data_IF_718764171158
#
_entry.id   IF_718764171158
#
_cell.length_a   1.000
_cell.length_b   1.000
_cell.length_c   1.000
_cell.angle_alpha   90.00
_cell.angle_beta   90.00
_cell.angle_gamma   90.00
#
_symmetry.space_group_name_H-M   'P 1'
#
loop_
_entity.id
_entity.type
_entity.pdbx_description
1 polymer ?
#
# COMPACT_ATOMS: atom_id res chain seq x y z
N UNK A 1 -20.09 -5.52 -1.74
CA UNK A 1 -19.45 -5.56 -1.93
C UNK A 1 -18.83 -7.21 -1.85
N UNK A 2 -19.29 -8.11 -2.86
CA UNK A 2 -19.31 -9.52 -3.43
C UNK A 2 -17.90 -10.00 -3.61
N UNK A 3 -16.64 -10.12 -2.57
CA UNK A 3 -15.34 -10.49 -3.22
C UNK A 3 -15.25 -12.13 -3.05
N UNK A 4 -15.46 -12.98 -4.17
CA UNK A 4 -15.47 -14.69 -4.13
C UNK A 4 -13.57 -15.03 -3.57
N UNK A 5 -12.88 -14.01 -3.37
CA UNK A 5 -11.45 -14.37 -3.35
C UNK A 5 -11.39 -14.79 -1.94
N UNK A 6 -10.99 -16.00 -1.97
CA UNK A 6 -10.54 -17.03 -0.87
C UNK A 6 -8.66 -17.11 -0.77
N UNK A 7 -8.65 -16.36 0.67
CA UNK A 7 -6.79 -16.78 0.68
C UNK A 7 -6.84 -17.89 1.73
N UNK A 8 -6.06 -18.37 1.58
CA UNK A 8 -5.10 -19.82 2.38
C UNK A 8 -4.33 -19.41 4.13
N UNK A 9 -4.14 -17.86 3.62
CA UNK A 9 -3.62 -17.34 4.88
C UNK A 9 -4.32 -16.42 5.37
N UNK A 10 -4.62 -16.16 6.63
CA UNK A 10 -5.01 -15.00 7.47
C UNK A 10 -4.63 -13.23 7.24
N UNK A 11 -3.78 -13.76 6.98
CA UNK A 11 -2.65 -12.83 6.52
C UNK A 11 -2.33 -11.87 5.33
N UNK A 12 -2.75 -12.78 4.54
CA UNK A 12 -3.15 -12.35 2.85
C UNK A 12 -4.47 -11.96 2.61
N UNK A 13 -5.82 -12.17 3.52
CA UNK A 13 -6.69 -12.04 3.87
C UNK A 13 -7.03 -10.71 4.09
N UNK A 14 -6.51 -10.35 5.66
CA UNK A 14 -6.13 -9.00 6.05
C UNK A 14 -5.77 -7.96 5.51
N UNK A 15 -4.58 -8.59 4.76
CA UNK A 15 -3.96 -7.44 3.60
C UNK A 15 -4.61 -6.91 2.61
N UNK A 16 -5.35 -8.14 1.77
CA UNK A 16 -6.73 -8.15 0.75
C UNK A 16 -7.97 -6.72 1.19
N UNK A 17 -7.98 -7.03 2.68
CA UNK A 17 -9.63 -6.44 3.05
C UNK A 17 -8.76 -4.77 3.38
N UNK A 18 -7.22 -3.70 3.34
CA UNK A 18 -7.41 -2.97 2.91
C UNK A 18 -7.62 -2.51 1.86
N UNK A 19 -7.85 -3.55 0.79
CA UNK A 19 -8.52 -2.48 -0.84
C UNK A 19 -9.92 -1.94 -0.65
N UNK A 20 -10.60 -2.57 0.17
CA UNK A 20 -12.35 -2.56 0.65
C UNK A 20 -12.43 -1.21 1.70
N UNK A 21 -11.53 -0.94 2.73
CA UNK A 21 -11.28 0.01 3.33
C UNK A 21 -10.73 1.20 2.76
N UNK A 22 -10.25 1.46 1.77
CA UNK A 22 -8.98 2.69 1.09
C UNK A 22 -8.26 2.46 2.15
N UNK A 23 -8.08 1.61 3.27
CA UNK A 23 -7.17 2.73 4.10
C UNK A 23 -5.48 2.55 3.57
N UNK A 24 -4.64 3.81 3.38
CA UNK A 24 -3.64 3.45 3.37
C UNK A 24 -2.51 4.30 4.22
N UNK A 25 -2.40 3.48 5.10
CA UNK A 25 -1.95 3.91 5.97
C UNK A 25 -0.15 4.17 6.08
N UNK A 26 -0.05 4.51 4.76
CA UNK A 26 1.56 4.33 4.95
C UNK A 26 1.63 5.73 3.67
N UNK A 27 1.49 7.18 3.89
CA UNK A 27 1.92 7.61 3.53
C UNK A 27 3.26 8.21 2.68
N UNK A 28 3.48 8.54 1.75
CA UNK A 28 4.62 9.42 1.63
C UNK A 28 4.82 10.50 1.95
N UNK A 29 6.43 10.49 2.36
CA UNK A 29 6.90 11.57 3.19
C UNK A 29 7.90 12.55 2.77
N UNK A 30 7.91 12.30 1.53
CA UNK A 30 8.45 13.08 -0.14
C UNK A 30 7.91 14.40 -0.30
N UNK A 31 8.94 15.50 0.22
CA UNK A 31 7.96 16.80 -0.19
C UNK A 31 7.22 17.02 -1.85
N UNK A 32 6.17 17.25 -1.56
CA UNK A 32 4.95 17.76 -2.93
C UNK A 32 4.82 16.37 -3.52
N UNK A 33 4.90 15.54 -2.74
CA UNK A 33 4.45 13.48 -3.20
C UNK A 33 3.29 13.55 -2.05
N UNK A 34 2.36 13.65 -2.82
CA UNK A 34 0.57 13.34 -1.85
C UNK A 34 0.38 11.71 -2.14
N UNK A 35 1.81 10.68 -2.45
CA UNK A 35 0.98 9.42 -2.43
C UNK A 35 0.90 8.76 -1.71
N UNK A 36 0.03 7.58 -1.49
CA UNK A 36 -0.37 6.73 -0.08
C UNK A 36 -0.65 5.31 -0.46
N UNK A 37 0.42 4.20 0.22
CA UNK A 37 0.51 2.97 0.17
C UNK A 37 -0.29 2.33 1.16
N UNK A 38 -0.74 0.86 0.76
CA UNK A 38 -1.65 0.07 1.50
C UNK A 38 -0.94 -0.99 2.11
N UNK A 39 0.47 -0.61 1.75
CA UNK A 39 1.78 -1.80 2.28
C UNK A 39 3.08 -0.97 2.32
N UNK A 40 4.12 -1.47 3.50
CA UNK A 40 5.25 -0.51 3.71
C UNK A 40 6.00 -0.67 2.36
N UNK A 41 6.23 -2.18 2.04
CA UNK A 41 7.36 -2.19 1.09
C UNK A 41 7.03 -1.68 -0.31
N UNK A 42 5.81 -1.38 -0.71
CA UNK A 42 5.33 -0.51 -1.77
C UNK A 42 5.92 1.32 -1.05
N UNK A 43 5.78 1.85 -0.41
CA UNK A 43 5.92 2.97 0.54
C UNK A 43 7.60 2.80 0.40
N UNK A 44 8.47 1.66 0.48
CA UNK A 44 9.84 2.42 0.25
C UNK A 44 10.71 1.47 -0.84
N UNK A 45 9.48 1.10 -1.87
CA UNK A 45 10.32 0.72 -3.46
C UNK A 45 10.02 2.17 -4.28
N UNK A 46 9.08 2.92 -3.78
CA UNK A 46 8.47 4.29 -3.91
C UNK A 46 9.48 5.14 -3.57
N UNK A 47 9.94 5.12 -2.46
CA UNK A 47 10.38 6.15 -2.03
C UNK A 47 12.37 6.27 -2.86
N UNK A 48 12.52 5.49 -3.22
CA UNK A 48 13.85 4.68 -4.14
C UNK A 48 13.18 6.09 -5.67
N UNK A 49 12.31 5.62 -5.85
CA UNK A 49 11.84 6.73 -6.74
C UNK A 49 11.92 7.82 -7.39
N UNK A 50 11.93 8.70 -5.83
CA UNK A 50 12.65 9.94 -5.53
C UNK A 50 13.78 10.08 -5.60
N UNK A 51 14.51 9.63 -4.52
CA UNK A 51 16.41 9.41 -5.06
C UNK A 51 17.15 9.04 -6.56
N UNK A 52 15.98 8.49 -6.91
CA UNK A 52 16.82 8.68 -8.37
C UNK A 52 16.74 9.36 -9.35
N UNK A 53 15.64 10.83 -9.09
CA UNK A 53 15.21 11.36 -10.04
C UNK A 53 15.81 12.94 -9.07
N UNK A 54 16.89 12.95 -8.49
CA UNK A 54 17.70 13.85 -8.19
C UNK A 54 19.07 14.03 -8.86
#
# INVERSE_FOLDING_TARGET
PDCHRRFKRLEHLKRHMRIHTLERPFPCTYPGCQKTFSRSDNLTQHLKTHERRE
#
